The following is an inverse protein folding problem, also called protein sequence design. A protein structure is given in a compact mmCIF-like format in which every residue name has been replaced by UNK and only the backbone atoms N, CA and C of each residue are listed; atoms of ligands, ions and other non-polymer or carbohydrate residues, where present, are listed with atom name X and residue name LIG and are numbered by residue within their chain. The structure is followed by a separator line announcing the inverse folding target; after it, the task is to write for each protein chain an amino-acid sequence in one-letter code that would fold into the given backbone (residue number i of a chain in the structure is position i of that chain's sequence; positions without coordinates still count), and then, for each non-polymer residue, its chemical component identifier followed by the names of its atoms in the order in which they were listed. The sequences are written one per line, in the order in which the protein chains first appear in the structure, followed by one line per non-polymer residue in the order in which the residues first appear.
data_IF_208664042224
#
_entry.id   IF_208664042224
#
_cell.length_a   1.000
_cell.length_b   1.000
_cell.length_c   1.000
_cell.angle_alpha   90.00
_cell.angle_beta   90.00
_cell.angle_gamma   90.00
#
_symmetry.space_group_name_H-M   'P 1'
#
loop_
_entity.id
_entity.type
_entity.pdbx_description
1 polymer ?
#
# COMPACT_ATOMS: atom_id res chain seq x y z
N UNK A 1 10.68 -13.43 -17.05
CA UNK A 1 10.40 -14.14 -15.54
C UNK A 1 10.64 -13.68 -14.39
N UNK A 2 9.57 -14.17 -13.43
CA UNK A 2 8.97 -13.70 -12.58
C UNK A 2 9.86 -14.04 -11.47
N UNK A 3 10.55 -13.07 -10.71
CA UNK A 3 11.58 -13.59 -9.62
C UNK A 3 10.69 -13.83 -8.04
N UNK A 4 9.53 -13.63 -8.04
CA UNK A 4 9.51 -14.32 -6.82
C UNK A 4 8.43 -15.43 -6.78
N UNK A 5 8.61 -16.64 -5.37
CA UNK A 5 8.34 -18.04 -5.94
C UNK A 5 7.21 -17.96 -4.82
N UNK A 6 6.03 -18.99 -4.67
CA UNK A 6 5.44 -18.84 -3.72
C UNK A 6 5.40 -20.95 -3.39
N UNK A 7 5.41 -20.13 -1.97
CA UNK A 7 5.58 -21.98 -0.87
C UNK A 7 4.06 -21.85 -0.74
N UNK A 8 3.35 -23.05 -0.92
CA UNK A 8 2.23 -24.03 -0.53
C UNK A 8 2.45 -24.69 0.41
N UNK A 9 2.03 -24.59 1.78
CA UNK A 9 2.35 -25.14 2.91
C UNK A 9 1.66 -26.99 2.46
N UNK A 10 2.21 -27.50 3.08
CA UNK A 10 1.48 -28.93 3.42
C UNK A 10 0.57 -29.47 3.87
N UNK A 11 -0.88 -30.09 3.45
CA UNK A 11 -2.39 -30.15 3.66
C UNK A 11 -2.18 -31.36 4.81
N UNK A 12 -2.54 -31.18 6.09
CA UNK A 12 -2.82 -32.33 6.99
C UNK A 12 -4.53 -31.96 7.00
N UNK A 13 -4.84 -32.90 7.93
CA UNK A 13 -6.90 -32.74 7.96
C UNK A 13 -7.29 -31.71 8.51
N UNK A 14 -8.47 -31.03 8.01
CA UNK A 14 -9.26 -30.24 8.34
C UNK A 14 -9.55 -29.57 9.75
N UNK A 15 -8.79 -28.75 10.38
CA UNK A 15 -8.63 -28.16 11.95
C UNK A 15 -9.32 -26.67 11.80
N UNK A 16 -10.18 -26.86 11.85
CA UNK A 16 -10.53 -24.94 11.88
C UNK A 16 -10.57 -23.95 13.37
N UNK A 17 -9.38 -23.13 13.08
CA UNK A 17 -8.20 -22.65 13.87
C UNK A 17 -8.71 -21.02 13.26
N UNK A 18 -8.69 -20.05 13.89
CA UNK A 18 -8.24 -18.82 12.93
C UNK A 18 -6.60 -18.98 13.28
N UNK A 19 -6.00 -19.37 12.40
CA UNK A 19 -4.66 -19.17 12.21
C UNK A 19 -3.85 -17.96 12.15
N UNK A 20 -4.46 -16.80 11.75
CA UNK A 20 -3.61 -15.20 12.05
C UNK A 20 -4.46 -14.83 13.01
N UNK A 21 -3.72 -13.86 13.49
CA UNK A 21 -4.61 -12.61 14.62
C UNK A 21 -5.05 -10.83 13.67
N UNK A 22 -5.11 -11.62 12.15
CA UNK A 22 -5.77 -10.44 11.62
C UNK A 22 -5.70 -11.23 9.91
N UNK A 23 -6.79 -10.95 9.38
CA UNK A 23 -6.71 -10.95 8.01
C UNK A 23 -5.86 -9.77 6.50
N UNK A 24 -5.32 -10.42 5.91
CA UNK A 24 -4.55 -9.35 5.41
C UNK A 24 -5.59 -8.72 4.29
N UNK A 25 -5.33 -7.45 4.10
CA UNK A 25 -6.69 -6.45 3.39
C UNK A 25 -6.06 -6.53 1.87
N UNK A 26 -6.46 -7.06 0.85
CA UNK A 26 -6.03 -6.75 -0.61
C UNK A 26 -6.58 -5.67 -1.17
N UNK A 27 -5.75 -4.65 -1.32
CA UNK A 27 -5.72 -3.09 -2.02
C UNK A 27 -5.53 -2.84 -3.04
N UNK A 28 -6.25 -2.24 -4.28
CA UNK A 28 -6.03 -2.52 -5.98
C UNK A 28 -5.61 -0.53 -5.88
N UNK A 29 -4.41 -0.19 -6.23
CA UNK A 29 -4.41 1.01 -6.15
C UNK A 29 -3.73 1.58 -8.05
N UNK A 30 -3.61 2.69 -7.60
CA UNK A 30 -3.59 3.30 -9.28
C UNK A 30 -2.92 5.01 -8.69
N UNK A 31 -1.53 4.95 -9.73
CA UNK A 31 -0.92 6.24 -9.40
C UNK A 31 -0.86 6.90 -11.38
N UNK A 32 -0.54 8.32 -11.05
CA UNK A 32 -0.17 8.62 -12.51
C UNK A 32 0.92 9.92 -12.28
N UNK A 33 2.08 9.75 -12.54
CA UNK A 33 3.14 10.34 -12.14
C UNK A 33 3.97 10.68 -13.60
N UNK A 34 4.99 11.51 -13.48
CA UNK A 34 6.07 12.33 -14.88
C UNK A 34 7.21 10.79 -15.01
N UNK A 35 8.01 11.19 -15.85
CA UNK A 35 8.99 10.01 -15.76
C UNK A 35 9.71 9.46 -14.74
N UNK A 36 10.38 10.93 -14.08
CA UNK A 36 11.03 10.65 -12.98
C UNK A 36 10.86 10.01 -11.79
N UNK A 37 8.88 10.34 -11.62
CA UNK A 37 8.81 9.48 -10.25
C UNK A 37 8.51 8.18 -10.46
N UNK A 38 8.35 7.73 -12.29
CA UNK A 38 7.93 6.11 -12.57
C UNK A 38 9.44 5.77 -12.07
N UNK A 39 10.56 6.64 -12.54
CA UNK A 39 11.90 6.17 -12.49
C UNK A 39 11.92 5.14 -10.46
N UNK A 40 11.82 6.25 -9.92
CA UNK A 40 11.72 6.32 -8.75
C UNK A 40 10.53 4.87 -7.81
N UNK A 41 9.42 5.01 -9.12
CA UNK A 41 8.63 3.51 -8.20
C UNK A 41 9.19 2.48 -9.08
N UNK A 42 9.87 2.51 -10.17
CA UNK A 42 10.79 1.01 -10.32
C UNK A 42 11.59 0.93 -9.80
N UNK A 43 13.09 1.73 -9.09
CA UNK A 43 13.94 2.04 -8.09
C UNK A 43 13.35 0.72 -7.17
N UNK A 44 12.19 1.73 -6.20
CA UNK A 44 11.64 1.41 -4.92
C UNK A 44 11.31 -0.23 -4.66
N UNK A 45 10.58 -0.44 -6.34
CA UNK A 45 9.92 -1.98 -6.30
C UNK A 45 11.30 -3.22 -6.20
N UNK A 46 12.41 -2.37 -7.29
CA UNK A 46 13.68 -3.14 -7.21
C UNK A 46 14.27 -3.57 -6.58
N UNK A 47 14.74 -2.31 -5.92
CA UNK A 47 16.35 -1.94 -4.93
C UNK A 47 15.63 -2.36 -3.41
N UNK A 48 14.71 -1.67 -3.15
CA UNK A 48 13.94 -1.32 -1.45
C UNK A 48 13.07 -2.37 -0.99
N UNK A 49 12.09 -2.89 -2.02
CA UNK A 49 11.63 -4.47 -1.78
C UNK A 49 12.22 -5.64 -2.48
N UNK A 50 12.88 -5.31 -2.97
CA UNK A 50 13.46 -6.90 -3.71
C UNK A 50 12.66 -7.10 -4.20
N UNK A 51 12.22 -6.59 -5.63
CA UNK A 51 11.44 -7.03 -6.88
C UNK A 51 9.93 -7.30 -6.40
N UNK A 52 8.85 -6.64 -5.13
CA UNK A 52 8.48 -6.92 -4.03
C UNK A 52 8.46 -7.86 -3.14
N UNK A 53 9.45 -8.54 -2.95
CA UNK A 53 9.47 -9.65 -2.28
C UNK A 53 9.18 -9.14 -0.25
N UNK A 54 10.02 -7.79 -0.37
CA UNK A 54 9.51 -7.55 1.06
C UNK A 54 8.66 -6.37 1.48
N UNK A 55 8.03 -6.12 2.97
CA UNK A 55 7.05 -5.24 3.47
C UNK A 55 7.90 -3.82 3.51
N UNK A 56 6.93 -3.46 2.75
CA UNK A 56 7.01 -1.74 2.89
C UNK A 56 6.10 -0.35 3.65
N UNK A 57 6.25 0.28 4.23
CA UNK A 57 5.61 1.35 5.02
C UNK A 57 5.04 2.34 4.43
N UNK A 58 3.64 2.61 3.89
CA UNK A 58 2.67 3.83 2.98
C UNK A 58 1.93 3.87 3.75
N UNK A 59 2.02 5.52 3.31
CA UNK A 59 1.00 6.27 4.06
C UNK A 59 -0.83 5.77 3.54
N UNK A 60 -1.22 5.44 4.21
CA UNK A 60 -3.07 4.99 4.08
C UNK A 60 -3.71 5.98 3.45
N UNK A 61 -3.93 5.65 1.99
CA UNK A 61 -3.87 5.88 1.08
C UNK A 61 -5.81 6.78 1.39
N UNK A 62 -6.35 6.05 1.99
CA UNK A 62 -7.44 6.56 2.71
C UNK A 62 -7.97 7.75 3.95
N UNK A 63 -6.95 7.41 4.34
CA UNK A 63 -7.05 8.41 6.12
C UNK A 63 -5.89 9.33 6.02
N UNK A 64 -4.68 8.83 5.87
CA UNK A 64 -3.45 9.92 6.17
C UNK A 64 -3.99 10.90 5.42
N UNK A 65 -3.52 12.37 6.31
CA UNK A 65 -3.53 13.42 6.17
C UNK A 65 -4.95 14.14 6.56
N UNK A 66 -5.95 13.26 6.59
CA UNK A 66 -7.21 13.98 6.83
C UNK A 66 -7.31 14.75 8.26
N UNK A 67 -8.07 15.93 7.71
CA UNK A 67 -8.36 16.82 9.42
C UNK A 67 -8.87 15.53 10.34
N UNK A 68 -8.78 15.67 11.29
CA UNK A 68 -9.46 15.00 12.62
C UNK A 68 -10.59 16.42 12.90
N UNK A 69 -12.03 15.68 13.17
CA UNK A 69 -13.02 16.86 13.14
C UNK A 69 -13.58 16.60 14.27
N UNK A 70 -14.27 18.01 14.72
CA UNK A 70 -14.95 17.89 15.88
C UNK A 70 -16.58 17.55 15.28
N UNK A 71 -17.58 16.75 16.50
CA UNK A 71 -19.02 16.38 16.00
C UNK A 71 -19.81 17.34 15.14
N UNK A 72 -19.54 19.05 15.17
CA UNK A 72 -19.79 20.06 14.11
C UNK A 72 -19.19 19.69 12.86
N UNK A 73 -17.87 18.96 12.66
CA UNK A 73 -17.69 19.06 11.65
C UNK A 73 -16.73 19.95 11.21
N UNK A 74 -16.14 20.84 11.90
CA UNK A 74 -14.93 21.51 12.26
C UNK A 74 -14.03 21.04 12.68
N UNK A 75 -12.60 21.44 11.67
CA UNK A 75 -11.17 20.56 12.26
C UNK A 75 -10.62 21.00 13.51
N UNK A 76 -10.18 20.41 14.13
CA UNK A 76 -9.53 20.41 15.59
C UNK A 76 -8.34 20.74 15.00
N UNK A 77 -8.13 22.25 15.83
CA UNK A 77 -6.60 22.89 15.49
C UNK A 77 -5.38 22.49 16.78
N UNK A 78 -4.47 22.49 16.51
CA UNK A 78 -3.55 22.81 16.99
C UNK A 78 -2.96 24.21 18.02
N UNK A 79 -2.56 24.41 18.82
CA UNK A 79 -2.75 25.44 20.07
C UNK A 79 -1.69 26.51 19.02
N UNK A 80 -1.47 26.40 17.38
CA UNK A 80 -1.10 27.56 16.64
C UNK A 80 -1.72 27.64 15.74
N UNK A 81 -2.86 27.13 15.92
CA UNK A 81 -4.19 26.95 14.75
C UNK A 81 -4.25 26.06 13.88
N UNK A 82 -3.29 25.72 13.47
CA UNK A 82 -3.09 24.43 12.35
C UNK A 82 -4.16 23.01 12.72
N UNK A 83 -4.55 22.39 11.69
CA UNK A 83 -5.38 21.34 11.60
C UNK A 83 -4.54 20.09 12.62
N UNK A 84 -5.21 19.55 13.11
CA UNK A 84 -4.52 17.90 13.54
C UNK A 84 -5.38 17.03 12.76
N UNK A 85 -4.01 16.44 11.59
CA UNK A 85 -4.02 15.75 10.90
C UNK A 85 -4.16 14.06 11.41
N UNK A 86 -5.15 12.62 10.68
CA UNK A 86 -4.47 12.17 10.74
C UNK A 86 -3.59 11.24 10.33
N UNK A 87 -2.52 11.04 11.66
CA UNK A 87 -1.61 9.79 10.81
C UNK A 87 -1.98 8.24 10.75
N UNK A 88 -2.26 7.84 9.62
CA UNK A 88 -2.33 6.62 9.26
C UNK A 88 -1.46 5.78 8.13
N UNK A 89 -0.41 4.86 8.85
CA UNK A 89 0.30 3.99 8.19
C UNK A 89 0.04 2.66 7.79
N UNK A 90 -0.06 2.07 6.52
CA UNK A 90 0.14 0.74 6.32
C UNK A 90 1.19 -0.04 6.02
N UNK A 91 1.51 -1.48 6.74
CA UNK A 91 2.41 -2.15 6.43
C UNK A 91 1.73 -2.88 5.34
N UNK A 92 2.57 -2.91 3.89
CA UNK A 92 2.20 -3.37 2.97
C UNK A 92 2.95 -4.60 2.08
N UNK A 93 2.77 -5.61 1.80
CA UNK A 93 3.33 -6.36 0.72
C UNK A 93 2.82 -6.07 -0.69
N UNK A 94 3.70 -6.09 -1.80
CA UNK A 94 2.88 -6.18 -3.10
C UNK A 94 2.28 -7.63 -3.22
N UNK A 95 1.05 -7.59 -3.79
CA UNK A 95 -0.08 -8.06 -4.28
C UNK A 95 0.64 -9.17 -5.48
N UNK A 96 0.20 -10.38 -6.02
CA UNK A 96 0.25 -11.42 -7.00
C UNK A 96 0.61 -11.05 -7.69
N UNK A 97 -0.01 -9.75 -8.52
CA UNK A 97 -0.02 -8.92 -9.86
C UNK A 97 0.90 -8.52 -9.82
N UNK A 98 1.88 -8.55 -10.63
CA UNK A 98 3.19 -7.63 -11.19
C UNK A 98 2.45 -6.03 -11.43
N UNK A 99 2.89 -5.20 -11.06
CA UNK A 99 2.59 -3.41 -11.66
C UNK A 99 2.49 -3.36 -12.96
N UNK A 100 1.39 -2.90 -13.62
CA UNK A 100 1.34 -2.51 -15.06
C UNK A 100 1.19 -1.14 -15.19
N UNK A 101 2.09 -1.22 -16.48
CA UNK A 101 1.96 0.32 -16.35
C UNK A 101 1.55 1.02 -18.22
N UNK A 102 1.11 2.05 -17.96
CA UNK A 102 0.22 2.60 -19.65
C UNK A 102 0.85 4.32 -19.51
N UNK A 103 1.21 4.35 -20.64
CA UNK A 103 1.49 5.89 -20.99
C UNK A 103 0.15 6.77 -21.27
N UNK A 104 -0.14 8.07 -20.39
CA UNK A 104 -1.12 8.61 -19.99
C UNK A 104 -0.99 10.01 -20.75
N UNK A 105 -0.88 10.38 -22.21
CA UNK A 105 0.11 12.00 -22.82
C UNK A 105 1.13 11.63 -22.60
N UNK A 106 1.77 12.46 -21.35
CA UNK A 106 3.01 12.38 -21.12
C UNK A 106 3.84 11.60 -19.85
N UNK A 107 2.94 11.53 -19.04
CA UNK A 107 2.55 10.72 -17.73
C UNK A 107 2.56 9.23 -18.23
N UNK A 108 2.72 8.63 -16.80
CA UNK A 108 2.81 7.19 -16.37
C UNK A 108 1.64 6.59 -15.72
N UNK A 109 0.74 5.98 -16.08
CA UNK A 109 -0.09 5.57 -14.80
C UNK A 109 0.25 4.33 -14.58
N UNK A 110 0.30 3.90 -13.40
CA UNK A 110 0.84 2.72 -12.63
C UNK A 110 -0.13 1.99 -11.63
N UNK A 111 -0.79 0.92 -12.20
CA UNK A 111 -1.68 0.32 -11.56
C UNK A 111 -0.86 -0.74 -11.07
N UNK A 112 -1.49 -1.30 -9.70
CA UNK A 112 -0.75 -2.64 -8.78
C UNK A 112 -1.49 -2.74 -7.76
N UNK A 113 -1.35 -3.89 -6.69
CA UNK A 113 -2.03 -4.08 -5.94
C UNK A 113 -1.29 -4.51 -4.48
N UNK A 114 -1.54 -4.32 -3.06
CA UNK A 114 -0.83 -4.52 -2.09
C UNK A 114 -1.93 -5.13 -0.79
N UNK A 115 -1.03 -6.37 -0.37
CA UNK A 115 -1.31 -6.93 0.91
C UNK A 115 -1.30 -5.88 2.06
N UNK A 116 -2.21 -5.32 3.04
CA UNK A 116 -2.27 -4.57 3.79
C UNK A 116 -2.30 -5.19 5.23
N UNK A 117 -1.05 -5.90 5.69
CA UNK A 117 -1.02 -6.74 6.98
C UNK A 117 -1.61 -5.48 8.11
N UNK A 118 -2.42 -6.71 9.11
CA UNK A 118 -3.41 -6.38 10.24
C UNK A 118 -2.16 -5.60 10.95
#
# INVERSE_FOLDING_TARGET
MEARLKRNPEAGPPGYRRRFSGVPEAVSLSILVDRNNKAVFDNFRKDLTKQGSLPFWMPDATTDGIPLLTPTGAPLLTGAGEPILMSARWLCLFGEQLPASTIVGVEFRISFSVMVMP
#
